data_IF_138941350915
#
_entry.id   IF_138941350915
#
_cell.length_a   1.000
_cell.length_b   1.000
_cell.length_c   1.000
_cell.angle_alpha   90.00
_cell.angle_beta   90.00
_cell.angle_gamma   90.00
#
_symmetry.space_group_name_H-M   'P 1'
#
loop_
_entity.id
_entity.type
_entity.pdbx_description
1 polymer ?
#
# COMPACT_ATOMS: atom_id res chain seq x y z
N UNK A 1 -13.41 18.31 14.06
CA UNK A 1 -13.46 18.13 12.64
C UNK A 1 -13.88 16.53 12.06
N UNK A 2 -14.61 17.02 11.14
CA UNK A 2 -15.26 15.32 10.60
C UNK A 2 -14.32 14.95 10.06
N UNK A 3 -14.06 13.66 9.69
CA UNK A 3 -13.59 12.75 8.58
C UNK A 3 -13.66 13.31 7.15
N UNK A 4 -14.97 14.00 6.95
CA UNK A 4 -15.45 14.59 5.67
C UNK A 4 -14.92 15.92 5.49
N UNK A 5 -13.94 16.45 6.04
CA UNK A 5 -12.77 17.59 5.78
C UNK A 5 -12.10 17.08 4.62
N UNK A 6 -11.59 15.87 4.73
CA UNK A 6 -10.80 15.38 4.05
C UNK A 6 -11.12 13.79 3.37
N UNK A 7 -12.45 14.05 3.17
CA UNK A 7 -12.77 13.03 2.23
C UNK A 7 -13.86 13.83 1.27
N UNK A 8 -13.86 15.27 0.95
CA UNK A 8 -14.51 15.87 0.15
C UNK A 8 -14.22 16.16 -0.85
N UNK A 9 -15.23 16.02 -1.87
CA UNK A 9 -14.69 16.27 -3.82
C UNK A 9 -14.79 14.83 -4.48
N UNK A 10 -14.71 15.23 -5.55
CA UNK A 10 -14.08 14.01 -6.24
C UNK A 10 -13.03 13.37 -6.55
N UNK A 11 -13.08 11.99 -6.63
CA UNK A 11 -12.26 11.01 -6.83
C UNK A 11 -10.80 11.40 -6.70
N UNK A 12 -10.80 12.15 -8.22
CA UNK A 12 -9.00 12.60 -8.58
C UNK A 12 -9.10 14.06 -7.85
N UNK A 13 -9.75 14.59 -7.14
CA UNK A 13 -9.74 15.42 -6.29
C UNK A 13 -9.07 15.23 -4.73
N UNK A 14 -9.21 13.96 -4.26
CA UNK A 14 -9.33 13.37 -3.34
C UNK A 14 -7.86 12.39 -3.51
N UNK A 15 -8.09 12.16 -4.39
CA UNK A 15 -6.48 11.37 -4.85
C UNK A 15 -5.08 12.33 -4.76
N UNK A 16 -5.94 13.74 -5.14
CA UNK A 16 -4.49 14.44 -5.22
C UNK A 16 -4.11 15.15 -3.84
N UNK A 17 -4.88 14.88 -3.68
CA UNK A 17 -4.45 15.43 -1.64
C UNK A 17 -4.41 14.34 -1.01
N UNK A 18 -4.53 13.04 -1.17
CA UNK A 18 -3.76 11.81 -0.46
C UNK A 18 -2.23 12.00 -0.84
N UNK A 19 -2.18 12.00 -1.93
CA UNK A 19 -0.90 12.19 -2.27
C UNK A 19 -0.22 13.57 -1.80
N UNK A 20 -0.49 14.38 -1.96
CA UNK A 20 -0.16 15.62 -1.50
C UNK A 20 0.39 15.25 0.11
N UNK A 21 -1.00 15.00 1.24
CA UNK A 21 0.01 14.54 2.58
C UNK A 21 0.44 13.43 2.48
N UNK A 22 0.73 12.58 1.83
CA UNK A 22 1.61 11.17 1.45
C UNK A 22 2.90 11.74 1.68
N UNK A 23 2.90 12.40 0.56
CA UNK A 23 4.22 13.45 0.37
C UNK A 23 4.28 14.26 1.32
N UNK A 24 4.12 14.51 1.92
CA UNK A 24 3.93 15.28 3.17
C UNK A 24 4.73 14.57 4.72
N UNK A 25 5.10 13.60 4.56
CA UNK A 25 4.82 12.15 5.06
C UNK A 25 3.16 12.44 6.60
N UNK A 26 2.17 13.05 6.01
CA UNK A 26 0.81 13.21 6.67
C UNK A 26 0.23 11.79 6.56
N UNK A 27 1.14 10.28 6.92
CA UNK A 27 0.50 9.06 6.82
C UNK A 27 -0.49 8.93 7.13
N UNK A 28 -1.49 9.22 8.20
CA UNK A 28 -2.63 8.71 9.06
C UNK A 28 -3.58 9.98 8.01
N UNK A 29 -3.44 10.75 7.86
CA UNK A 29 -4.49 11.23 7.15
C UNK A 29 -4.50 11.03 5.75
N UNK A 30 -3.56 10.53 5.29
CA UNK A 30 -3.06 10.06 3.79
C UNK A 30 -3.97 8.51 3.71
N UNK A 31 -4.11 7.96 4.76
CA UNK A 31 -4.83 7.00 5.01
C UNK A 31 -6.19 7.15 4.82
N UNK A 32 -6.47 8.17 5.81
CA UNK A 32 -7.72 8.66 6.04
C UNK A 32 -8.59 8.69 4.91
N UNK A 33 -7.92 9.36 3.73
CA UNK A 33 -8.58 9.85 2.18
C UNK A 33 -9.03 8.02 1.73
N UNK A 34 -7.66 7.76 1.40
CA UNK A 34 -7.43 6.45 0.33
C UNK A 34 -8.49 5.46 0.74
N UNK A 35 -8.59 5.24 2.15
CA UNK A 35 -9.85 3.81 2.68
C UNK A 35 -11.00 4.56 2.60
N UNK A 36 -12.01 5.77 1.78
CA UNK A 36 -12.71 5.75 1.30
C UNK A 36 -12.55 5.32 -0.35
N UNK A 37 -11.26 6.17 -0.94
CA UNK A 37 -11.30 6.14 -2.49
C UNK A 37 -11.35 4.61 -2.57
N UNK A 38 -11.04 3.51 -1.87
CA UNK A 38 -10.46 2.22 -1.91
C UNK A 38 -11.80 1.43 -1.78
N UNK A 39 -12.41 1.81 -0.53
CA UNK A 39 -13.80 1.35 -0.77
C UNK A 39 -14.53 1.55 -1.50
N UNK A 40 -14.92 2.71 -2.32
CA UNK A 40 -15.43 3.01 -3.84
C UNK A 40 -14.74 2.42 -4.83
N UNK A 41 -13.48 1.74 -5.11
CA UNK A 41 -12.94 1.81 -6.32
C UNK A 41 -11.88 0.40 -5.70
N UNK A 42 -12.27 -0.18 -5.44
CA UNK A 42 -11.30 -1.61 -5.28
C UNK A 42 -10.92 -2.27 -6.08
N UNK A 43 -10.95 -2.22 -7.19
CA UNK A 43 -10.34 -2.21 -8.25
C UNK A 43 -9.06 -1.19 -9.01
N UNK A 44 -8.65 -0.39 -8.34
CA UNK A 44 -7.96 0.85 -8.49
C UNK A 44 -6.39 0.49 -7.51
N UNK A 45 -5.91 -0.19 -8.36
CA UNK A 45 -4.24 -0.73 -7.98
C UNK A 45 -3.40 0.52 -7.24
N UNK A 46 -3.80 1.04 -8.07
CA UNK A 46 -2.59 2.43 -7.66
C UNK A 46 -3.14 3.28 -6.31
N UNK A 47 -4.14 2.86 -5.87
CA UNK A 47 -5.26 3.93 -4.68
C UNK A 47 -5.05 2.87 -3.32
N UNK A 48 -5.04 1.64 -3.87
CA UNK A 48 -4.41 0.48 -2.80
C UNK A 48 -3.12 0.56 -2.20
N UNK A 49 -2.86 0.24 -3.59
CA UNK A 49 -0.63 0.61 -3.46
C UNK A 49 -0.70 1.64 -2.01
N UNK A 50 -1.04 2.99 -2.56
CA UNK A 50 -0.34 4.17 -1.77
C UNK A 50 -1.07 3.83 -0.30
N UNK A 51 -2.37 3.27 -0.09
CA UNK A 51 -2.87 2.83 1.16
C UNK A 51 -1.89 2.17 2.01
N UNK A 52 -1.34 0.82 1.41
CA UNK A 52 -0.63 -0.30 1.77
C UNK A 52 0.99 0.71 2.09
N UNK A 53 1.46 2.07 1.28
CA UNK A 53 2.36 2.55 1.82
C UNK A 53 2.07 3.29 3.11
N UNK A 54 0.90 4.06 2.81
CA UNK A 54 0.90 4.64 3.82
C UNK A 54 0.56 3.95 5.57
N UNK A 55 -0.24 3.05 5.56
CA UNK A 55 0.23 2.16 6.37
C UNK A 55 1.17 1.55 7.05
N UNK A 56 2.09 1.47 6.01
CA UNK A 56 3.37 1.00 6.26
C UNK A 56 4.33 1.92 6.81
N UNK A 57 4.55 3.58 6.15
CA UNK A 57 5.20 4.60 6.92
C UNK A 57 4.62 5.00 8.14
N UNK A 58 3.02 4.33 8.83
CA UNK A 58 2.32 4.89 9.54
C UNK A 58 2.84 4.22 10.89
N UNK A 59 3.15 2.86 10.32
CA UNK A 59 3.66 1.25 11.35
C UNK A 59 2.19 0.55 11.60
N UNK A 60 1.28 0.98 11.04
CA UNK A 60 -0.22 -0.08 10.91
C UNK A 60 0.64 -1.19 9.65
N UNK A 61 0.85 -2.39 10.50
CA UNK A 61 1.85 -3.09 9.47
C UNK A 61 0.33 -4.35 9.23
N UNK A 62 -0.22 -4.66 10.08
CA UNK A 62 -0.93 -5.93 9.89
C UNK A 62 -1.92 -4.78 8.74
N UNK A 63 -2.50 -3.85 8.63
CA UNK A 63 -3.03 -3.21 7.48
C UNK A 63 -2.77 -2.91 6.28
N UNK A 64 -1.37 -2.72 6.47
CA UNK A 64 -0.77 -3.10 5.09
C UNK A 64 0.02 -3.85 4.82
N UNK A 65 -0.25 -5.33 5.48
CA UNK A 65 -0.45 -6.64 4.94
C UNK A 65 -1.82 -7.15 3.85
N UNK A 66 -2.81 -6.32 4.44
CA UNK A 66 -3.86 -6.84 4.40
C UNK A 66 -4.17 -6.09 2.86
N UNK A 67 -3.74 -5.38 2.86
CA UNK A 67 -4.06 -4.40 1.44
C UNK A 67 -3.01 -5.01 0.37
N UNK A 68 -1.74 -5.55 0.45
CA UNK A 68 -0.78 -5.56 -0.33
C UNK A 68 -1.57 -7.15 -0.42
N UNK A 69 -1.90 -8.02 0.34
CA UNK A 69 -2.20 -9.18 -0.03
C UNK A 69 -3.31 -9.36 -1.22
N UNK A 70 -4.32 -8.35 -1.11
CA UNK A 70 -5.69 -7.83 -1.80
C UNK A 70 -5.03 -7.85 -3.47
N UNK A 71 -3.97 -6.87 -3.23
CA UNK A 71 -3.64 -6.51 -4.58
C UNK A 71 -3.01 -7.67 -5.06
N UNK A 72 -2.09 -8.79 -4.52
CA UNK A 72 -1.52 -9.91 -4.77
C UNK A 72 -2.40 -11.16 -5.96
N UNK A 73 -3.79 -11.09 -5.09
CA UNK A 73 -4.54 -12.24 -5.50
C UNK A 73 -5.14 -11.56 -6.72
N UNK A 74 -5.55 -10.18 -7.09
CA UNK A 74 -5.90 -9.85 -8.61
C UNK A 74 -4.65 -9.97 -9.19
N UNK A 75 -3.24 -9.55 -9.27
CA UNK A 75 -2.35 -9.65 -9.82
C UNK A 75 -1.37 -10.27 -9.25
N UNK A 76 -0.71 -11.20 -9.30
CA UNK A 76 0.22 -12.36 -8.87
C UNK A 76 1.18 -11.16 -9.29
N UNK A 77 1.30 -10.89 -10.97
CA UNK A 77 2.81 -10.34 -10.78
C UNK A 77 3.08 -8.94 -10.32
N UNK A 78 1.99 -8.21 -9.93
CA UNK A 78 2.50 -7.43 -9.44
C UNK A 78 3.68 -7.11 -8.25
N UNK A 79 4.94 -6.64 -9.11
CA UNK A 79 6.29 -7.08 -8.57
C UNK A 79 6.18 -6.01 -7.19
N UNK A 80 6.35 -4.86 -7.41
CA UNK A 80 6.27 -3.88 -5.86
C UNK A 80 5.69 -4.19 -5.02
N UNK A 81 4.38 -4.92 -5.01
CA UNK A 81 3.06 -4.88 -3.82
C UNK A 81 4.37 -6.60 -3.28
N UNK A 82 4.79 -7.09 -4.19
CA UNK A 82 5.36 -8.49 -3.77
C UNK A 82 6.42 -8.13 -3.17
N UNK A 83 7.51 -7.12 -3.13
CA UNK A 83 8.45 -6.48 -2.67
C UNK A 83 7.80 -5.78 -1.11
N UNK A 84 6.81 -4.62 -1.10
CA UNK A 84 6.72 -3.97 0.03
C UNK A 84 5.93 -5.29 0.95
N UNK A 85 5.12 -6.41 0.33
CA UNK A 85 4.75 -7.76 1.08
C UNK A 85 5.94 -8.25 2.12
N UNK A 86 6.38 -8.39 1.44
CA UNK A 86 8.03 -9.05 1.64
C UNK A 86 8.55 -7.75 2.91
N UNK A 87 9.01 -6.93 2.74
CA UNK A 87 9.27 -5.95 3.51
C UNK A 87 8.62 -5.72 5.16
N UNK A 88 7.29 -5.92 4.46
CA UNK A 88 6.15 -5.64 5.53
C UNK A 88 6.35 -6.43 6.85
N UNK A 89 6.49 -7.90 6.07
CA UNK A 89 6.83 -9.29 6.59
C UNK A 89 7.92 -9.02 8.03
N UNK A 90 9.09 -8.36 7.01
CA UNK A 90 9.97 -8.69 8.03
C UNK A 90 10.00 -7.61 8.76
N UNK A 91 9.48 -6.13 9.44
CA UNK A 91 9.34 -5.56 9.66
C UNK A 91 7.89 -6.40 11.15
N UNK A 92 7.29 -6.93 10.72
CA UNK A 92 6.56 -7.45 11.77
C UNK A 92 7.54 -8.96 12.52
N UNK A 93 8.55 -9.46 12.18
CA UNK A 93 9.35 -10.19 12.63
C UNK A 93 8.89 -11.47 11.84
N UNK A 94 8.35 -11.50 11.05
CA UNK A 94 8.05 -12.68 9.99
C UNK A 94 9.05 -13.31 8.98
N UNK A 95 9.76 -13.51 9.15
CA UNK A 95 11.54 -12.96 8.18
C UNK A 95 11.29 -14.57 7.28
N UNK A 96 10.55 -15.73 8.06
CA UNK A 96 10.48 -16.77 6.91
C UNK A 96 9.78 -16.70 5.68
N UNK A 97 8.98 -15.73 6.29
CA UNK A 97 7.61 -15.87 5.48
C UNK A 97 8.31 -14.61 4.71
N UNK A 98 8.78 -13.49 5.44
CA UNK A 98 9.36 -12.81 3.74
C UNK A 98 9.69 -12.94 2.81
N UNK A 99 10.92 -13.87 3.03
CA UNK A 99 11.93 -14.39 2.23
C UNK A 99 10.90 -14.81 1.17
N UNK A 100 10.55 -16.20 0.42
CA UNK A 100 9.77 -15.80 -0.71
C UNK A 100 9.15 -14.79 -1.30
N UNK A 101 8.85 -14.02 -0.82
CA UNK A 101 7.83 -12.95 -1.35
C UNK A 101 8.94 -11.86 -2.28
N UNK A 102 10.61 -11.82 -1.05
CA UNK A 102 11.25 -10.75 -1.61
C UNK A 102 12.12 -11.27 -2.95
N UNK A 103 12.45 -12.86 -2.97
CA UNK A 103 13.06 -13.61 -3.89
C UNK A 103 12.24 -13.59 -5.20
N UNK A 104 10.62 -13.60 -4.93
CA UNK A 104 10.03 -13.36 -6.15
C UNK A 104 9.72 -12.20 -6.70
N UNK A 105 10.04 -11.22 -5.93
CA UNK A 105 10.21 -9.72 -6.51
C UNK A 105 11.00 -9.45 -6.94
N UNK A 106 12.71 -9.85 -6.25
CA UNK A 106 13.95 -9.92 -7.05
C UNK A 106 13.97 -11.07 -8.67
N UNK A 107 13.29 -11.66 -8.97
CA UNK A 107 12.99 -12.60 -9.52
C UNK A 107 12.29 -11.45 -11.01
N UNK A 108 10.55 -11.04 -10.59
CA UNK A 108 10.05 -10.62 -11.54
C UNK A 108 10.55 -9.47 -11.98
N UNK A 109 11.62 -8.45 -11.23
CA UNK A 109 12.37 -7.57 -12.02
C UNK A 109 13.64 -7.68 -12.78
N UNK A 110 14.06 -8.79 -13.15
CA UNK A 110 15.16 -9.15 -13.53
C UNK A 110 16.51 -9.06 -12.24
N UNK A 111 16.58 -9.05 -11.73
CA UNK A 111 17.14 -8.50 -10.62
C UNK A 111 17.98 -10.07 -10.24
N UNK A 112 19.14 -10.26 -10.82
CA UNK A 112 20.03 -11.98 -10.30
C UNK A 112 20.41 -11.66 -9.29
N UNK A 113 20.55 -12.54 -8.16
CA UNK A 113 21.31 -12.39 -7.12
C UNK A 113 22.28 -13.42 -7.83
N UNK A 114 23.28 -12.65 -8.23
CA UNK A 114 24.69 -13.29 -8.97
C UNK A 114 26.10 -12.76 -8.02
#
# INVERSE_FOLDING_TARGET
MSDTYYEFGTAGERWDRAQLFFDAKEYRTAVRILRGLVAEHPGQTAQRLLLARAYYHSAQLSHAESELRAILERDPVEHYARLMLGRTLERQGRADEAAPHLRMAAAMTGETLS
#
